data_IF_948717881209
#
_entry.id   IF_948717881209
#
_cell.length_a   1.000
_cell.length_b   1.000
_cell.length_c   1.000
_cell.angle_alpha   90.00
_cell.angle_beta   90.00
_cell.angle_gamma   90.00
#
_symmetry.space_group_name_H-M   'P 1'
#
loop_
_entity.id
_entity.type
_entity.pdbx_description
1 polymer ?
#
# COMPACT_ATOMS: atom_id res chain seq x y z
N UNK A 1 33.68 -9.49 -22.79
CA UNK A 1 34.11 -8.62 -21.56
C UNK A 1 33.61 -9.01 -19.99
N UNK A 2 32.49 -10.20 -20.29
CA UNK A 2 31.74 -10.40 -18.91
C UNK A 2 32.49 -11.52 -18.11
N UNK A 3 33.79 -11.60 -17.97
CA UNK A 3 34.30 -12.73 -17.21
C UNK A 3 35.29 -11.87 -16.58
N UNK A 4 35.54 -10.96 -16.79
CA UNK A 4 36.50 -10.43 -15.46
C UNK A 4 36.33 -9.59 -14.45
N UNK A 5 34.99 -9.21 -14.32
CA UNK A 5 34.66 -8.71 -12.46
C UNK A 5 34.69 -9.66 -11.68
N UNK A 6 34.23 -10.88 -11.99
CA UNK A 6 34.08 -11.86 -10.78
C UNK A 6 35.46 -12.37 -10.39
N UNK A 7 36.88 -12.11 -11.30
CA UNK A 7 38.18 -12.60 -11.03
C UNK A 7 38.49 -11.69 -9.60
N UNK A 8 37.92 -10.62 -9.27
CA UNK A 8 38.43 -9.99 -8.10
C UNK A 8 38.38 -10.32 -7.15
N UNK A 9 37.14 -11.22 -6.73
CA UNK A 9 36.58 -11.40 -5.47
C UNK A 9 36.93 -12.97 -5.65
N UNK A 10 37.82 -13.69 -6.14
CA UNK A 10 38.13 -14.76 -7.00
C UNK A 10 39.35 -16.07 -6.18
N UNK A 11 40.11 -14.98 -5.59
CA UNK A 11 41.33 -15.53 -4.92
C UNK A 11 41.52 -15.82 -3.64
N UNK A 12 40.60 -15.48 -2.72
CA UNK A 12 40.37 -15.24 -1.49
C UNK A 12 39.71 -16.45 -1.26
N UNK A 13 38.67 -17.38 -1.67
CA UNK A 13 37.54 -17.86 -1.58
C UNK A 13 37.79 -19.38 -2.13
N UNK A 14 38.32 -20.09 -1.40
CA UNK A 14 38.77 -21.68 -1.74
C UNK A 14 37.30 -22.07 -2.24
N UNK A 15 38.38 -23.76 -3.29
CA UNK A 15 37.29 -23.83 -4.18
C UNK A 15 35.83 -24.78 -3.60
N UNK A 16 35.62 -25.18 -2.53
CA UNK A 16 35.00 -26.42 -1.54
C UNK A 16 34.21 -25.06 -1.24
N UNK A 17 34.68 -23.36 -0.53
CA UNK A 17 33.67 -22.14 0.07
C UNK A 17 32.81 -22.04 -1.41
N UNK A 18 33.41 -21.74 -2.55
CA UNK A 18 33.18 -21.28 -3.76
C UNK A 18 31.68 -21.93 -4.13
N UNK A 19 31.93 -23.64 -3.98
CA UNK A 19 30.66 -24.88 -4.67
C UNK A 19 29.92 -24.29 -3.35
N UNK A 20 29.75 -24.08 -2.18
CA UNK A 20 29.05 -23.89 -0.94
C UNK A 20 28.55 -22.48 -1.48
N UNK A 21 28.83 -21.26 -1.67
CA UNK A 21 28.32 -20.27 -2.11
C UNK A 21 27.85 -20.13 -3.24
N UNK A 22 28.05 -20.91 -4.06
CA UNK A 22 27.30 -20.85 -4.97
C UNK A 22 25.74 -21.92 -4.94
N UNK A 23 26.18 -22.65 -4.58
CA UNK A 23 24.94 -23.81 -3.69
C UNK A 23 23.89 -22.98 -3.00
N UNK A 24 24.25 -22.25 -2.08
CA UNK A 24 23.52 -20.88 -1.15
C UNK A 24 22.86 -20.29 -2.25
N UNK A 25 23.72 -19.33 -3.01
CA UNK A 25 23.11 -18.51 -4.15
C UNK A 25 21.82 -18.77 -4.99
N UNK A 26 22.15 -20.18 -5.27
CA UNK A 26 20.79 -20.93 -6.49
C UNK A 26 20.24 -21.32 -5.96
N UNK A 27 20.17 -21.22 -4.26
CA UNK A 27 19.01 -22.45 -4.00
C UNK A 27 17.30 -21.41 -4.11
N UNK A 28 16.89 -22.09 -4.84
CA UNK A 28 15.29 -21.21 -4.52
C UNK A 28 14.27 -21.09 -3.49
N UNK A 29 15.06 -21.48 -2.27
CA UNK A 29 14.50 -21.79 -0.90
C UNK A 29 14.95 -20.57 -0.29
N UNK A 30 16.11 -20.03 -0.59
CA UNK A 30 16.95 -18.95 0.21
C UNK A 30 15.98 -17.68 0.10
N UNK A 31 15.10 -17.04 -0.67
CA UNK A 31 14.23 -15.54 -0.19
C UNK A 31 13.46 -16.16 0.54
N UNK A 32 12.66 -17.29 0.34
CA UNK A 32 11.40 -17.58 1.55
C UNK A 32 12.36 -17.70 3.07
N UNK A 33 13.37 -18.32 3.07
CA UNK A 33 14.26 -18.31 4.15
C UNK A 33 14.33 -16.74 4.55
N UNK A 34 14.75 -15.88 3.82
CA UNK A 34 15.24 -14.40 3.76
C UNK A 34 13.95 -14.06 4.61
N UNK A 35 12.80 -14.02 3.41
CA UNK A 35 11.63 -13.16 4.03
C UNK A 35 11.06 -13.25 5.45
N UNK A 36 11.01 -15.09 5.60
CA UNK A 36 10.67 -15.61 7.08
C UNK A 36 11.67 -14.77 7.84
N UNK A 37 12.52 -15.00 8.03
CA UNK A 37 13.79 -14.00 9.18
C UNK A 37 14.00 -12.57 9.03
N UNK A 38 13.73 -11.87 7.95
CA UNK A 38 13.34 -10.30 7.95
C UNK A 38 11.04 -10.03 8.73
N UNK A 39 10.53 -10.91 8.48
CA UNK A 39 9.04 -10.94 9.53
C UNK A 39 9.49 -11.39 10.78
N UNK A 40 10.54 -12.35 11.14
CA UNK A 40 11.05 -12.64 12.70
C UNK A 40 11.39 -11.33 13.52
N UNK A 41 12.49 -10.38 12.23
CA UNK A 41 12.89 -9.46 12.96
C UNK A 41 12.04 -8.74 13.26
N UNK A 42 11.04 -8.16 12.11
CA UNK A 42 9.69 -7.12 12.27
C UNK A 42 9.43 -7.24 13.21
N UNK A 43 8.62 -8.67 13.94
CA UNK A 43 7.99 -9.25 15.12
C UNK A 43 8.67 -9.06 16.21
N UNK A 44 10.13 -9.03 15.80
CA UNK A 44 10.95 -8.86 17.52
C UNK A 44 11.17 -7.70 17.80
N UNK A 45 11.38 -6.45 16.99
CA UNK A 45 11.42 -4.78 16.95
C UNK A 45 10.19 -4.88 17.80
N UNK A 46 9.13 -5.13 17.11
CA UNK A 46 7.64 -4.69 17.38
C UNK A 46 7.25 -5.39 19.02
N UNK A 47 7.52 -6.25 19.31
CA UNK A 47 6.83 -6.42 20.15
C UNK A 47 8.35 -6.19 21.68
N UNK A 48 9.81 -5.85 21.25
CA UNK A 48 10.21 -4.79 22.00
C UNK A 48 9.68 -3.24 22.19
N UNK A 49 9.21 -3.03 20.94
CA UNK A 49 8.72 -1.53 21.13
C UNK A 49 6.96 -1.47 21.63
N UNK A 50 6.27 -2.35 21.89
CA UNK A 50 5.26 -2.37 22.40
C UNK A 50 5.25 -2.86 23.72
N UNK A 51 6.40 -3.77 23.85
CA UNK A 51 6.26 -4.11 25.27
C UNK A 51 7.04 -3.28 26.48
N UNK A 52 7.77 -2.47 25.99
CA UNK A 52 8.46 -1.40 26.76
C UNK A 52 7.33 0.43 26.40
N UNK A 53 6.42 0.24 25.94
CA UNK A 53 5.87 1.02 25.43
C UNK A 53 6.51 2.82 25.33
N UNK A 54 7.30 2.98 24.72
CA UNK A 54 8.64 3.89 24.53
C UNK A 54 7.81 5.00 23.07
N UNK A 55 6.54 4.78 23.17
CA UNK A 55 5.95 5.81 21.92
C UNK A 55 5.58 6.95 22.08
N UNK A 56 5.65 7.93 21.88
CA UNK A 56 4.82 8.95 22.04
C UNK A 56 3.27 9.20 22.14
N UNK A 57 2.52 9.51 23.23
CA UNK A 57 1.07 9.11 23.03
C UNK A 57 0.31 9.85 22.10
N UNK A 58 0.74 9.95 20.55
CA UNK A 58 -0.04 10.08 19.55
C UNK A 58 -1.05 9.47 18.78
N UNK A 59 -1.98 10.49 18.35
CA UNK A 59 -3.35 9.57 17.92
C UNK A 59 -3.10 8.64 17.40
N UNK A 60 -2.16 7.67 16.55
CA UNK A 60 -2.05 6.25 15.72
C UNK A 60 -2.23 5.71 16.61
N UNK A 61 -1.79 5.22 18.07
CA UNK A 61 -1.82 4.44 18.85
C UNK A 61 -3.65 4.05 19.40
N UNK A 62 -3.79 4.86 19.78
CA UNK A 62 -5.18 5.32 20.27
C UNK A 62 -6.10 5.13 19.21
N UNK A 63 -5.85 5.45 17.97
CA UNK A 63 -7.27 5.84 17.23
C UNK A 63 -7.47 4.16 17.18
N UNK A 64 -6.82 3.07 17.12
CA UNK A 64 -6.98 1.51 16.69
C UNK A 64 -7.92 0.77 18.22
N UNK A 65 -7.13 1.61 19.34
CA UNK A 65 -7.81 0.93 20.86
C UNK A 65 -9.29 1.11 21.10
N UNK A 66 -9.41 2.53 20.77
CA UNK A 66 -10.90 3.26 21.06
C UNK A 66 -11.95 2.17 20.39
N UNK A 67 -11.98 2.20 19.15
CA UNK A 67 -12.84 1.16 18.18
C UNK A 67 -12.95 -0.19 18.60
N UNK A 68 -11.49 -0.37 18.89
CA UNK A 68 -11.61 -2.11 19.13
C UNK A 68 -12.68 -2.33 20.77
N UNK A 69 -12.49 -1.29 21.95
CA UNK A 69 -12.78 -1.14 22.45
C UNK A 69 -14.62 -1.33 22.76
N UNK A 70 -15.19 -0.30 21.93
CA UNK A 70 -16.34 -0.53 21.62
C UNK A 70 -17.26 -1.52 21.33
N UNK A 71 -16.42 -2.41 20.07
CA UNK A 71 -16.50 -3.62 20.25
C UNK A 71 -16.85 -4.47 20.85
N UNK A 72 -15.33 -4.35 21.54
CA UNK A 72 -16.02 -5.50 23.23
C UNK A 72 -16.87 -4.99 24.13
N UNK A 73 -17.31 -3.54 23.61
CA UNK A 73 -18.56 -3.18 24.57
C UNK A 73 -19.85 -3.76 24.08
N UNK A 74 -19.64 -4.29 22.81
CA UNK A 74 -21.15 -4.93 21.91
C UNK A 74 -21.76 -3.54 20.63
N UNK A 75 -20.44 -2.14 20.56
CA UNK A 75 -21.30 -1.61 19.58
C UNK A 75 -20.67 -2.11 18.39
N UNK A 76 -20.94 -1.58 17.66
CA UNK A 76 -21.00 -2.00 15.89
C UNK A 76 -20.57 -0.61 15.07
N UNK A 77 -19.15 -0.63 14.31
CA UNK A 77 -18.82 0.04 13.66
C UNK A 77 -19.87 0.39 12.40
N UNK A 78 -19.99 1.44 11.80
CA UNK A 78 -21.23 2.26 10.95
C UNK A 78 -22.00 2.36 11.46
N UNK A 79 -22.60 1.46 12.24
CA UNK A 79 -23.88 1.43 13.24
C UNK A 79 -24.02 2.20 13.74
N UNK A 80 -23.11 2.04 15.33
CA UNK A 80 -23.18 2.70 16.58
C UNK A 80 -22.21 3.52 16.68
N UNK A 81 -20.87 3.45 15.89
CA UNK A 81 -20.07 4.48 15.82
C UNK A 81 -19.38 4.60 14.05
N UNK A 82 -18.63 5.41 13.80
CA UNK A 82 -17.95 5.92 12.89
C UNK A 82 -16.35 6.00 12.82
N UNK A 83 -15.48 5.02 11.97
CA UNK A 83 -14.48 5.01 12.28
C UNK A 83 -13.44 5.40 10.97
N UNK A 84 -13.24 6.56 11.66
CA UNK A 84 -12.97 7.68 10.08
C UNK A 84 -11.50 7.39 9.00
N UNK A 85 -10.92 5.98 9.45
CA UNK A 85 -9.71 5.58 8.45
C UNK A 85 -10.66 4.41 7.57
N UNK A 86 -11.86 4.09 7.68
CA UNK A 86 -13.13 3.22 7.12
C UNK A 86 -13.59 2.27 7.86
N UNK A 87 -15.12 2.26 8.06
CA UNK A 87 -15.62 0.90 9.07
C UNK A 87 -15.32 -0.37 9.06
N UNK A 88 -15.13 -0.90 7.89
CA UNK A 88 -14.19 -2.13 8.01
C UNK A 88 -12.98 -2.26 8.50
N UNK A 89 -12.40 -1.63 8.97
CA UNK A 89 -10.92 -1.60 9.44
C UNK A 89 -10.96 -2.46 10.96
N UNK A 90 -12.16 -1.54 11.84
CA UNK A 90 -12.17 -2.56 13.01
C UNK A 90 -12.64 -3.72 13.34
N UNK A 91 -13.22 -4.00 12.27
CA UNK A 91 -13.90 -5.47 12.11
C UNK A 91 -12.65 -6.44 11.60
N UNK A 92 -11.68 -5.98 10.62
CA UNK A 92 -10.48 -6.73 10.22
C UNK A 92 -9.47 -7.20 11.56
N UNK A 93 -9.26 -6.08 12.37
CA UNK A 93 -8.53 -5.96 13.73
C UNK A 93 -8.97 -6.80 14.54
N UNK A 94 -10.28 -7.02 14.67
CA UNK A 94 -10.73 -7.17 16.38
C UNK A 94 -10.22 -8.51 16.03
N UNK A 95 -10.55 -9.72 15.30
CA UNK A 95 -10.39 -11.26 15.43
C UNK A 95 -8.87 -11.33 16.27
N UNK A 96 -7.54 -10.92 15.81
CA UNK A 96 -6.35 -10.73 16.31
C UNK A 96 -6.58 -10.06 17.76
N UNK A 97 -7.33 -9.20 17.97
CA UNK A 97 -7.16 -8.18 19.15
C UNK A 97 -8.02 -8.80 19.66
N UNK A 98 -8.87 -9.48 19.79
CA UNK A 98 -9.22 -10.76 20.76
C UNK A 98 -8.76 -11.80 21.59
N UNK A 99 -7.78 -12.16 20.05
CA UNK A 99 -7.39 -13.41 20.37
C UNK A 99 -5.67 -12.99 21.41
N UNK A 100 -5.40 -11.70 21.06
CA UNK A 100 -4.03 -11.28 21.60
C UNK A 100 -4.35 -10.81 23.03
N UNK A 101 -5.78 -10.17 23.11
CA UNK A 101 -6.25 -9.52 24.64
C UNK A 101 -6.39 -11.04 25.37
N UNK A 102 -7.05 -12.10 24.80
CA UNK A 102 -7.16 -13.31 26.08
C UNK A 102 -5.79 -13.80 26.20
N UNK A 103 -4.65 -13.64 25.53
CA UNK A 103 -3.01 -14.55 26.13
C UNK A 103 -2.80 -13.45 27.22
N UNK A 104 -2.46 -11.92 26.39
CA UNK A 104 -1.59 -10.99 27.52
C UNK A 104 -1.90 -10.37 28.20
N UNK A 105 -3.57 -10.69 28.68
CA UNK A 105 -4.76 -9.61 29.25
C UNK A 105 -4.48 -8.10 29.34
N UNK A 106 -3.89 -7.74 28.19
CA UNK A 106 -3.25 -6.31 28.11
C UNK A 106 -4.06 -5.52 26.45
N UNK A 107 -5.29 -4.47 26.71
CA UNK A 107 -5.63 -4.46 25.52
C UNK A 107 -4.89 -3.70 24.41
N UNK A 108 -4.22 -2.37 25.07
CA UNK A 108 -2.99 -1.78 24.29
C UNK A 108 -2.05 -2.59 23.68
N UNK A 109 -1.74 -3.25 24.03
CA UNK A 109 -1.03 -4.82 23.27
C UNK A 109 -1.66 -5.62 22.06
N UNK A 110 -2.70 -5.82 22.42
CA UNK A 110 -3.26 -6.36 21.37
C UNK A 110 -3.89 -5.62 20.70
N UNK A 111 -4.41 -4.20 20.90
CA UNK A 111 -4.70 -3.13 19.26
C UNK A 111 -3.21 -2.95 18.71
N UNK A 112 -2.28 -3.02 19.44
CA UNK A 112 -0.46 -2.48 18.10
C UNK A 112 -0.77 -3.80 17.56
N UNK A 113 -0.44 -5.09 18.24
CA UNK A 113 -0.14 -6.34 17.54
C UNK A 113 -1.45 -6.60 16.17
N UNK A 114 -2.39 -6.35 16.92
CA UNK A 114 -3.55 -6.31 15.60
C UNK A 114 -3.48 -5.53 14.45
N UNK A 115 -2.88 -4.40 14.75
CA UNK A 115 -2.69 -3.18 13.48
C UNK A 115 -1.27 -3.79 13.15
N UNK A 116 -0.50 -3.77 13.71
CA UNK A 116 0.94 -4.60 12.94
C UNK A 116 0.82 -5.77 12.32
N UNK A 117 -0.13 -6.80 12.99
CA UNK A 117 -0.23 -7.67 11.64
C UNK A 117 -0.87 -7.87 10.55
N UNK A 118 -2.35 -6.72 10.56
CA UNK A 118 -2.96 -6.45 9.76
C UNK A 118 -2.39 -5.71 8.66
N UNK A 119 -2.03 -4.80 8.72
CA UNK A 119 -1.09 -4.07 8.16
C UNK A 119 -0.01 -4.77 7.38
N UNK A 120 0.96 -5.52 7.84
CA UNK A 120 1.48 -6.59 7.16
C UNK A 120 1.21 -7.11 6.29
N UNK A 121 0.26 -8.31 6.76
CA UNK A 121 -0.71 -9.12 5.74
C UNK A 121 -1.40 -8.19 4.39
N UNK A 122 -2.16 -6.83 4.70
CA UNK A 122 -2.30 -5.46 3.59
C UNK A 122 -1.42 -4.90 2.79
N UNK A 123 -0.56 -5.22 3.25
CA UNK A 123 0.50 -4.17 2.44
C UNK A 123 1.26 -5.43 1.82
N UNK A 124 2.24 -6.17 2.25
CA UNK A 124 2.60 -7.40 1.14
C UNK A 124 1.81 -8.59 0.76
N UNK A 125 1.01 -8.65 0.64
CA UNK A 125 0.08 -9.57 0.20
C UNK A 125 0.19 -9.52 -1.00
N UNK A 126 -0.44 -8.50 -1.13
CA UNK A 126 -0.94 -7.66 -2.86
C UNK A 126 -0.01 -7.60 -3.67
N UNK A 127 1.03 -7.26 -2.83
CA UNK A 127 3.13 -7.07 -4.22
C UNK A 127 3.03 -8.68 -3.87
N UNK A 128 2.80 -9.13 -2.79
CA UNK A 128 3.34 -10.74 -3.73
C UNK A 128 2.73 -11.57 -4.36
N UNK A 129 1.43 -11.76 -4.40
CA UNK A 129 0.56 -12.32 -5.57
C UNK A 129 0.88 -11.38 -6.96
N UNK A 130 1.19 -10.18 -6.85
CA UNK A 130 1.33 -9.59 -7.96
C UNK A 130 3.09 -10.27 -8.64
N UNK A 131 3.95 -10.37 -8.08
CA UNK A 131 5.11 -11.16 -8.24
C UNK A 131 5.50 -12.34 -8.64
N UNK A 132 4.35 -13.09 -7.46
CA UNK A 132 4.16 -14.71 -7.81
C UNK A 132 3.50 -15.13 -9.32
N UNK A 133 2.43 -14.34 -9.47
CA UNK A 133 1.56 -14.76 -10.67
C UNK A 133 2.38 -14.33 -12.02
N UNK A 134 3.55 -13.29 -11.92
CA UNK A 134 4.43 -12.89 -13.15
C UNK A 134 5.46 -13.56 -13.25
N UNK A 135 6.24 -13.44 -12.04
CA UNK A 135 7.52 -14.04 -12.48
C UNK A 135 7.85 -15.36 -11.50
N UNK A 136 7.18 -16.09 -10.53
CA UNK A 136 6.89 -17.34 -9.93
C UNK A 136 7.16 -17.18 -8.33
N UNK A 137 7.11 -18.04 -7.59
CA UNK A 137 7.26 -17.90 -6.02
C UNK A 137 8.30 -17.35 -5.60
N UNK A 138 9.59 -17.71 -6.23
CA UNK A 138 11.35 -17.61 -5.75
C UNK A 138 10.91 -16.53 -5.69
N UNK A 139 10.82 -15.72 -6.96
CA UNK A 139 10.81 -14.24 -7.33
C UNK A 139 9.89 -13.18 -6.75
N UNK A 140 8.57 -13.60 -6.33
CA UNK A 140 7.66 -12.92 -5.07
C UNK A 140 8.74 -12.54 -3.52
N UNK A 141 9.03 -13.50 -3.35
CA UNK A 141 9.77 -13.76 -1.87
C UNK A 141 10.47 -13.07 -2.32
N UNK A 142 11.90 -13.06 -2.90
CA UNK A 142 12.89 -11.95 -3.21
C UNK A 142 12.37 -10.87 -3.37
N UNK A 143 11.05 -10.27 -4.22
CA UNK A 143 11.12 -8.96 -3.90
C UNK A 143 10.61 -8.01 -2.91
N UNK A 144 9.46 -8.92 -2.18
CA UNK A 144 8.97 -8.76 -1.13
C UNK A 144 10.33 -7.99 -0.18
N UNK A 145 11.37 -9.26 0.14
CA UNK A 145 12.11 -8.82 0.54
C UNK A 145 13.30 -7.97 0.49
N UNK A 146 13.04 -7.10 -0.88
CA UNK A 146 13.73 -6.58 -1.76
C UNK A 146 13.28 -4.48 -0.89
N UNK A 147 12.09 -4.50 -1.38
CA UNK A 147 11.10 -3.81 -1.07
C UNK A 147 10.91 -3.37 0.15
N UNK A 148 10.71 -4.26 1.36
CA UNK A 148 10.33 -4.12 2.67
C UNK A 148 11.96 -3.77 3.22
N UNK A 149 13.47 -4.39 2.50
CA UNK A 149 14.46 -3.73 3.10
C UNK A 149 14.52 -2.23 3.08
N UNK A 150 14.74 -1.89 1.76
CA UNK A 150 14.22 -0.60 1.38
C UNK A 150 13.16 0.21 2.28
N UNK A 151 11.80 -0.59 2.22
CA UNK A 151 11.08 0.61 2.57
C UNK A 151 11.00 0.37 4.47
N UNK A 152 11.40 -0.65 4.99
CA UNK A 152 11.34 -0.56 6.68
C UNK A 152 12.45 -0.36 7.68
N UNK A 153 13.76 -0.86 6.42
CA UNK A 153 14.62 -0.58 7.14
C UNK A 153 16.11 0.54 7.12
N UNK A 154 15.94 0.76 5.63
CA UNK A 154 16.53 2.35 5.52
C UNK A 154 16.50 3.44 6.28
N UNK A 155 17.61 3.61 7.03
CA UNK A 155 17.05 4.37 8.03
C UNK A 155 16.31 5.66 7.62
N UNK A 156 16.40 6.41 6.72
CA UNK A 156 15.79 7.50 5.77
C UNK A 156 14.24 7.59 5.80
N UNK A 157 14.09 6.36 4.68
CA UNK A 157 12.81 5.96 4.67
C UNK A 157 11.99 4.67 5.90
N UNK A 158 12.03 4.04 6.61
CA UNK A 158 11.58 3.56 7.40
C UNK A 158 11.38 4.60 8.86
N UNK A 159 12.56 4.90 9.31
CA UNK A 159 11.43 5.94 10.38
C UNK A 159 10.83 7.08 10.21
N UNK A 160 10.57 7.39 9.21
CA UNK A 160 9.73 8.33 8.92
C UNK A 160 8.06 7.99 7.90
N UNK A 161 8.45 6.91 6.76
CA UNK A 161 7.10 6.65 6.67
C UNK A 161 7.29 5.24 6.65
N UNK A 162 7.55 4.41 7.79
CA UNK A 162 7.22 2.81 8.11
C UNK A 162 5.54 3.01 7.79
N UNK A 163 4.91 1.90 7.03
CA UNK A 163 3.50 1.98 7.18
C UNK A 163 2.76 0.62 8.25
N UNK A 164 3.96 0.10 8.68
CA UNK A 164 4.03 -1.28 9.57
C UNK A 164 4.15 -0.18 11.35
N UNK A 165 5.15 0.59 11.26
CA UNK A 165 5.82 1.27 12.58
C UNK A 165 4.51 2.17 13.44
N UNK A 166 3.95 2.79 12.51
CA UNK A 166 3.19 4.09 12.76
C UNK A 166 2.40 3.87 13.87
N UNK A 167 1.70 2.93 14.16
CA UNK A 167 0.36 2.42 14.88
C UNK A 167 -0.73 2.40 14.51
N UNK A 168 -1.21 3.38 13.40
CA UNK A 168 -2.40 3.72 12.76
C UNK A 168 -2.27 2.21 11.02
N UNK A 169 -3.56 2.21 10.98
CA UNK A 169 -3.63 1.51 9.82
C UNK A 169 -3.27 1.35 8.81
N UNK A 170 -2.07 1.98 7.93
CA UNK A 170 -1.82 2.91 7.29
C UNK A 170 -1.54 1.57 6.05
N UNK A 171 -0.66 0.70 6.33
CA UNK A 171 -0.53 -0.35 5.25
C UNK A 171 -2.05 -1.20 4.80
N UNK A 172 -3.10 -0.99 6.01
CA UNK A 172 -5.20 -1.68 5.46
C UNK A 172 -5.05 -0.21 4.49
N UNK A 173 -4.85 0.54 4.56
CA UNK A 173 -5.13 2.03 3.95
C UNK A 173 -4.84 2.06 1.98
N UNK A 174 -3.71 1.47 2.58
CA UNK A 174 -3.28 1.41 1.42
C UNK A 174 -3.67 0.33 0.46
N UNK A 175 -3.72 -0.96 0.94
CA UNK A 175 -4.41 -1.78 0.79
C UNK A 175 -5.28 -1.84 -0.98
N UNK A 176 -6.20 -0.74 -0.88
CA UNK A 176 -7.14 -0.67 -2.60
C UNK A 176 -6.32 -0.38 -3.60
N UNK A 177 -5.03 0.15 -3.16
CA UNK A 177 -4.33 0.23 -4.39
C UNK A 177 -3.36 -0.49 -4.99
N UNK A 178 -3.25 -1.30 -3.82
CA UNK A 178 -1.76 -2.51 -4.30
C UNK A 178 -2.95 -3.70 -4.67
N UNK A 179 -4.41 -3.84 -4.08
CA UNK A 179 -5.02 -4.87 -4.99
C UNK A 179 -5.35 -4.31 -6.89
N UNK A 180 -5.68 -3.34 -7.07
CA UNK A 180 -5.74 -3.06 -8.06
C UNK A 180 -4.40 -3.34 -8.80
N UNK A 181 -3.19 -3.27 -8.46
CA UNK A 181 -2.02 -3.76 -9.40
C UNK A 181 -2.11 -5.58 -9.27
N UNK A 182 -2.36 -6.29 -8.18
CA UNK A 182 -2.57 -7.65 -8.12
C UNK A 182 -3.86 -7.83 -9.18
N UNK A 183 -4.88 -7.18 -9.09
CA UNK A 183 -5.93 -7.91 -10.15
C UNK A 183 -5.46 -7.07 -11.50
N UNK A 184 -5.26 -6.12 -11.84
CA UNK A 184 -5.46 -5.28 -12.79
C UNK A 184 -4.66 -6.37 -13.72
N UNK A 185 -3.21 -6.43 -13.08
CA UNK A 185 -1.99 -7.34 -13.72
C UNK A 185 -2.32 -8.90 -13.91
N UNK A 186 -3.56 -9.71 -13.42
CA UNK A 186 -3.90 -10.78 -13.44
C UNK A 186 -4.82 -11.13 -14.51
N UNK A 187 -6.05 -9.96 -14.97
CA UNK A 187 -6.79 -10.15 -15.53
C UNK A 187 -6.90 -9.40 -16.80
N UNK A 188 -5.83 -8.38 -16.97
CA UNK A 188 -5.52 -7.65 -18.54
C UNK A 188 -4.81 -8.62 -18.56
N UNK A 189 -4.95 -9.28 -19.93
CA UNK A 189 -3.96 -10.36 -20.91
C UNK A 189 -3.48 -8.59 -21.70
N UNK A 190 -1.61 -8.56 -21.90
CA UNK A 190 -1.84 -7.62 -23.24
C UNK A 190 -2.57 -7.51 -24.45
N UNK A 191 -3.08 -8.48 -25.12
CA UNK A 191 -3.74 -8.74 -26.09
C UNK A 191 -5.23 -8.84 -26.37
N UNK A 192 -6.26 -8.90 -24.78
CA UNK A 192 -7.43 -9.16 -24.63
C UNK A 192 -7.64 -7.79 -24.33
N UNK A 193 -8.86 -7.79 -24.47
CA UNK A 193 -10.19 -6.27 -24.61
C UNK A 193 -10.52 -6.48 -23.22
N UNK A 194 -10.54 -5.35 -22.24
CA UNK A 194 -11.65 -5.89 -21.21
C UNK A 194 -12.87 -6.24 -21.22
N UNK A 195 -13.45 -6.75 -20.61
CA UNK A 195 -14.56 -7.72 -20.18
C UNK A 195 -15.34 -7.16 -19.30
N UNK A 196 -17.13 -6.57 -20.22
CA UNK A 196 -17.88 -6.27 -18.66
C UNK A 196 -17.73 -7.25 -17.57
N UNK A 197 -17.05 -8.69 -17.70
CA UNK A 197 -16.80 -9.22 -16.12
C UNK A 197 -16.18 -8.51 -15.50
N UNK A 198 -14.78 -8.19 -16.22
CA UNK A 198 -13.44 -7.65 -15.83
C UNK A 198 -13.98 -6.28 -14.94
N UNK A 199 -14.44 -5.68 -15.40
CA UNK A 199 -15.14 -4.32 -14.70
C UNK A 199 -16.34 -4.53 -13.52
N UNK A 200 -16.84 -5.52 -14.27
CA UNK A 200 -17.45 -5.97 -12.91
C UNK A 200 -16.75 -6.46 -12.14
N UNK A 201 -15.82 -7.25 -11.74
CA UNK A 201 -15.24 -7.76 -10.90
C UNK A 201 -14.29 -6.95 -10.19
N UNK A 202 -13.74 -5.94 -10.90
CA UNK A 202 -13.16 -4.80 -10.57
C UNK A 202 -14.15 -3.56 -9.31
N UNK A 203 -15.13 -3.64 -10.20
CA UNK A 203 -16.01 -2.80 -9.37
C UNK A 203 -16.67 -2.92 -8.13
N UNK A 204 -16.44 -4.62 -8.14
CA UNK A 204 -17.27 -5.04 -6.80
C UNK A 204 -15.98 -4.78 -5.58
N UNK A 205 -14.81 -5.19 -6.49
CA UNK A 205 -13.69 -5.32 -5.12
C UNK A 205 -12.82 -3.85 -4.88
N UNK A 206 -13.86 -2.99 -5.94
CA UNK A 206 -13.36 -0.98 -5.39
C UNK A 206 -14.64 -0.51 -4.92
N UNK A 207 -15.71 -1.31 -4.75
CA UNK A 207 -16.59 -0.34 -3.85
C UNK A 207 -16.16 -1.10 -2.40
N UNK A 208 -15.43 -1.84 -2.26
CA UNK A 208 -15.22 -2.59 -0.69
C UNK A 208 -13.87 -1.48 -0.52
N UNK A 209 -13.27 -0.99 -1.16
CA UNK A 209 -12.03 -0.14 -0.45
C UNK A 209 -12.19 0.93 0.28
N UNK A 210 -13.53 1.94 0.13
CA UNK A 210 -13.81 2.60 1.28
C UNK A 210 -14.30 2.17 2.54
N UNK A 211 -14.48 0.75 2.55
CA UNK A 211 -14.25 0.28 4.11
C UNK A 211 -12.88 0.24 4.52
N UNK A 212 -12.34 -0.09 4.02
CA UNK A 212 -10.84 -0.46 4.77
C UNK A 212 -10.03 0.63 4.39
N UNK A 213 -10.39 1.77 3.95
CA UNK A 213 -9.41 2.64 3.31
C UNK A 213 -10.60 4.79 3.21
N UNK A 214 -11.28 4.56 4.01
CA UNK A 214 -11.94 5.99 3.84
C UNK A 214 -11.82 6.19 2.50
N UNK A 215 -11.81 7.85 2.49
CA UNK A 215 -10.63 8.83 1.67
C UNK A 215 -9.93 8.53 0.77
N UNK A 216 -8.80 7.16 1.15
CA UNK A 216 -7.90 6.55 0.42
C UNK A 216 -8.51 5.65 -0.85
N UNK A 217 -9.85 5.18 -0.22
CA UNK A 217 -10.39 4.05 -0.70
C UNK A 217 -11.28 4.46 -2.17
N UNK A 218 -12.02 6.08 -1.98
CA UNK A 218 -12.59 6.70 -3.19
C UNK A 218 -11.20 7.54 -4.06
N UNK A 219 -9.88 7.27 -3.65
CA UNK A 219 -9.37 7.67 -4.33
C UNK A 219 -8.72 7.10 -5.13
N UNK A 220 -8.12 5.61 -4.82
CA UNK A 220 -8.85 3.85 -5.43
C UNK A 220 -9.33 4.04 -7.05
N UNK A 221 -10.83 4.27 -6.37
CA UNK A 221 -11.61 4.15 -7.26
C UNK A 221 -11.27 5.52 -8.35
N UNK A 222 -11.12 6.20 -7.95
CA UNK A 222 -10.95 7.51 -9.01
C UNK A 222 -9.90 7.22 -9.83
N UNK A 223 -8.73 6.85 -9.33
CA UNK A 223 -7.51 6.23 -9.76
C UNK A 223 -7.55 5.18 -10.96
N UNK A 224 -8.37 3.81 -10.61
CA UNK A 224 -8.71 3.29 -11.82
C UNK A 224 -9.70 3.57 -13.03
N UNK A 225 -10.42 4.63 -12.33
CA UNK A 225 -11.21 5.13 -13.06
C UNK A 225 -10.70 5.76 -14.57
N UNK A 226 -9.62 6.35 -13.96
CA UNK A 226 -8.48 7.26 -14.99
C UNK A 226 -8.13 6.82 -15.52
N UNK A 227 -7.58 5.09 -14.92
CA UNK A 227 -6.42 4.59 -15.81
C UNK A 227 -7.06 3.93 -16.99
N UNK A 228 -8.43 3.35 -16.90
CA UNK A 228 -9.29 2.71 -17.80
C UNK A 228 -9.67 4.07 -19.25
N UNK A 229 -9.36 5.36 -18.82
CA UNK A 229 -8.95 6.05 -19.88
C UNK A 229 -8.23 5.99 -21.40
N UNK A 230 -6.66 5.37 -20.79
CA UNK A 230 -5.88 4.95 -21.50
C UNK A 230 -5.52 3.48 -21.92
N UNK A 231 -6.89 2.87 -21.80
CA UNK A 231 -7.02 1.68 -22.49
C UNK A 231 -8.16 1.26 -23.54
N UNK A 232 -7.87 0.76 -24.39
CA UNK A 232 -8.31 0.58 -25.63
C UNK A 232 -8.16 1.71 -27.07
N UNK A 233 -9.03 1.21 -27.79
CA UNK A 233 -8.85 2.59 -29.11
C UNK A 233 -9.67 2.96 -29.91
N UNK A 234 -11.09 3.02 -28.63
CA UNK A 234 -12.11 3.69 -29.07
C UNK A 234 -12.41 4.69 -27.60
N UNK A 235 -12.59 6.36 -28.26
CA UNK A 235 -13.34 7.10 -27.11
C UNK A 235 -14.18 6.70 -26.23
N UNK A 236 -15.36 6.31 -27.10
CA UNK A 236 -16.48 5.63 -26.34
C UNK A 236 -16.21 4.56 -25.93
N UNK A 237 -15.85 3.35 -25.90
CA UNK A 237 -15.35 2.61 -25.51
C UNK A 237 -14.58 2.56 -23.42
N UNK A 238 -13.56 3.64 -23.98
CA UNK A 238 -13.04 4.03 -22.75
C UNK A 238 -13.79 4.80 -21.83
N UNK A 239 -14.74 5.93 -22.06
CA UNK A 239 -15.85 6.67 -21.35
C UNK A 239 -17.00 5.40 -20.88
N UNK A 240 -17.39 4.44 -21.55
CA UNK A 240 -18.07 3.54 -21.19
C UNK A 240 -17.62 2.70 -20.11
N UNK A 241 -16.46 2.02 -20.58
CA UNK A 241 -16.11 1.51 -19.04
C UNK A 241 -15.65 2.16 -18.48
N UNK A 242 -15.10 3.20 -18.29
CA UNK A 242 -14.64 4.56 -17.29
C UNK A 242 -16.21 4.40 -16.29
N UNK A 243 -17.16 4.78 -16.60
CA UNK A 243 -18.20 4.84 -15.92
C UNK A 243 -19.08 3.65 -15.52
N UNK A 244 -18.79 2.72 -16.23
CA UNK A 244 -19.51 1.16 -15.42
C UNK A 244 -18.57 1.16 -14.14
N UNK A 245 -17.65 1.42 -14.27
CA UNK A 245 -16.78 0.84 -13.03
C UNK A 245 -17.38 1.87 -11.96
N UNK A 246 -17.17 3.26 -12.17
CA UNK A 246 -17.42 4.25 -11.63
C UNK A 246 -18.88 3.69 -10.91
N UNK A 247 -19.71 4.00 -11.48
CA UNK A 247 -21.04 3.04 -11.23
C UNK A 247 -20.74 1.36 -10.38
N UNK A 248 -20.75 1.14 -10.94
CA UNK A 248 -20.42 -0.28 -10.09
C UNK A 248 -19.61 -0.16 -8.69
N UNK A 249 -18.12 0.70 -8.87
CA UNK A 249 -18.37 0.64 -7.06
C UNK A 249 -19.12 1.91 -6.53
N UNK A 250 -19.47 2.78 -6.84
CA UNK A 250 -20.39 3.44 -5.89
C UNK A 250 -21.33 2.43 -5.12
N UNK A 251 -22.00 1.96 -6.40
CA UNK A 251 -23.52 1.21 -5.98
C UNK A 251 -22.90 -0.05 -4.93
N UNK A 252 -22.00 -0.96 -5.04
CA UNK A 252 -21.14 -2.18 -4.12
C UNK A 252 -21.37 -1.26 -2.86
N UNK A 253 -20.35 -0.17 -3.13
CA UNK A 253 -20.56 0.37 -1.76
C UNK A 253 -21.49 0.91 -0.64
N UNK A 254 -22.47 1.99 -1.25
CA UNK A 254 -23.57 2.19 -0.72
C UNK A 254 -24.85 0.80 -0.63
N UNK A 255 -24.57 -0.56 -1.69
CA UNK A 255 -25.35 -1.81 -1.48
C UNK A 255 -25.02 -2.19 0.24
N UNK A 256 -23.45 -2.19 0.09
CA UNK A 256 -23.00 -2.80 1.41
C UNK A 256 -23.48 -1.97 2.85
N UNK A 257 -23.48 -0.10 2.94
CA UNK A 257 -23.85 1.30 3.55
C UNK A 257 -25.06 0.46 4.13
N UNK A 258 -26.08 0.02 3.46
CA UNK A 258 -27.50 0.21 3.35
C UNK A 258 -27.67 -1.40 4.05
N UNK A 259 -26.91 -2.56 3.44
CA UNK A 259 -27.36 -4.25 4.16
C UNK A 259 -26.82 -4.08 5.01
N UNK A 260 -25.52 -3.99 5.81
CA UNK A 260 -24.38 -4.24 6.51
C UNK A 260 -24.76 -3.20 7.50
N UNK A 261 -24.64 -1.78 7.58
CA UNK A 261 -24.59 -0.76 8.65
C UNK A 261 -26.08 -0.37 8.43
N UNK A 262 -27.51 -0.61 7.72
CA UNK A 262 -28.52 -0.36 8.24
C UNK A 262 -28.91 1.32 8.02
N UNK A 263 -27.46 2.26 6.95
CA UNK A 263 -27.56 3.64 7.38
C UNK A 263 -26.55 4.06 6.11
N UNK A 264 -26.87 5.34 5.58
CA UNK A 264 -25.52 6.22 4.93
C UNK A 264 -25.05 6.79 6.00
N UNK A 265 -25.43 7.29 7.11
CA UNK A 265 -24.81 8.26 7.80
C UNK A 265 -23.06 8.04 7.78
N UNK A 266 -22.56 6.93 7.47
CA UNK A 266 -21.21 7.04 7.00
C UNK A 266 -20.72 7.66 6.10
N UNK A 267 -21.30 8.09 4.85
CA UNK A 267 -21.06 9.09 4.14
C UNK A 267 -21.08 10.59 4.70
N UNK A 268 -21.79 10.91 5.78
CA UNK A 268 -22.06 12.06 6.56
C UNK A 268 -20.81 12.31 7.23
N UNK A 269 -20.48 10.93 7.80
CA UNK A 269 -19.54 11.08 8.96
C UNK A 269 -18.39 10.98 8.42
N UNK A 270 -18.13 10.65 7.16
CA UNK A 270 -17.33 10.83 6.36
C UNK A 270 -16.33 12.40 5.81
N UNK A 271 -17.85 13.10 5.37
CA UNK A 271 -17.98 14.65 4.88
C UNK A 271 -17.71 15.09 6.34
N UNK A 272 -18.41 15.50 7.56
CA UNK A 272 -17.85 15.88 8.72
C UNK A 272 -16.32 15.65 9.35
N UNK A 273 -15.73 14.49 9.18
CA UNK A 273 -14.65 14.10 9.37
C UNK A 273 -13.74 14.79 8.48
N UNK A 274 -13.96 14.82 6.85
CA UNK A 274 -12.92 15.81 6.10
C UNK A 274 -13.13 17.13 6.12
N UNK A 275 -14.11 17.78 6.61
CA UNK A 275 -14.82 19.06 6.91
C UNK A 275 -13.93 19.44 8.21
N UNK A 276 -13.80 18.60 8.95
CA UNK A 276 -12.99 18.91 10.51
C UNK A 276 -11.83 17.91 10.87
N UNK A 277 -10.84 17.78 9.83
CA UNK A 277 -9.48 17.01 9.67
C UNK A 277 -8.80 17.85 10.84
N UNK A 278 -8.66 19.08 11.25
CA UNK A 278 -8.18 20.40 12.25
C UNK A 278 -8.62 19.92 13.45
N UNK A 279 -9.60 19.31 13.60
CA UNK A 279 -10.39 19.13 15.24
C UNK A 279 -10.04 17.97 15.74
N UNK A 280 -10.30 16.70 15.22
CA UNK A 280 -10.31 15.47 15.42
C UNK A 280 -9.53 14.96 16.63
N UNK A 281 -8.22 15.91 16.50
CA UNK A 281 -6.85 14.95 17.06
C UNK A 281 -6.65 15.91 17.96
N UNK A 282 -7.14 16.79 19.39
CA UNK A 282 -7.36 17.76 20.21
C UNK A 282 -6.28 18.36 20.75
N UNK A 283 -5.03 17.99 19.67
CA UNK A 283 -3.63 18.70 20.04
C UNK A 283 -3.93 19.35 18.52
N UNK A 284 -3.13 20.63 18.23
CA UNK A 284 -2.50 20.69 16.98
C UNK A 284 -1.38 20.20 16.57
N UNK A 285 -1.52 19.17 16.08
CA UNK A 285 -0.15 18.62 15.43
C UNK A 285 0.03 18.73 14.40
N UNK A 286 -0.79 19.35 13.27
CA UNK A 286 -0.51 19.94 11.84
C UNK A 286 -0.14 20.72 11.53
N UNK A 287 1.13 21.07 10.64
CA UNK A 287 1.43 21.80 10.09
C UNK A 287 0.48 22.26 8.90
N UNK A 288 0.22 23.04 8.76
CA UNK A 288 -0.50 23.80 7.23
C UNK A 288 0.29 24.73 6.27
N UNK A 289 0.36 24.88 5.18
CA UNK A 289 0.41 25.68 4.69
C UNK A 289 -0.60 27.00 4.64
N UNK A 290 0.17 28.06 4.84
CA UNK A 290 -0.23 29.68 4.96
C UNK A 290 -1.16 30.03 3.83
N UNK A 291 -0.41 29.72 2.73
CA UNK A 291 -1.19 29.98 0.93
C UNK A 291 -0.27 28.91 0.57
N UNK A 292 -0.70 28.98 -0.91
CA UNK A 292 -0.17 28.18 -1.78
C UNK A 292 1.25 28.82 -2.57
N UNK A 293 1.81 30.07 -1.93
CA UNK A 293 2.94 30.58 -2.18
C UNK A 293 3.96 30.22 -1.59
N UNK A 294 3.49 29.45 0.12
CA UNK A 294 4.07 28.98 0.77
C UNK A 294 4.46 27.23 0.30
N UNK A 295 3.73 26.15 -0.37
CA UNK A 295 4.06 25.56 -1.02
C UNK A 295 5.07 25.14 -1.94
N UNK A 296 5.82 26.63 -2.90
CA UNK A 296 6.80 26.54 -3.46
C UNK A 296 8.01 27.08 -2.94
N UNK A 297 7.94 27.95 -1.82
CA UNK A 297 9.00 28.98 -1.63
C UNK A 297 9.75 27.87 -0.74
N UNK A 298 9.71 26.35 -0.29
CA UNK A 298 9.95 25.62 0.38
C UNK A 298 10.71 25.82 1.71
N UNK A 299 9.98 27.40 1.92
CA UNK A 299 9.88 27.39 3.54
C UNK A 299 10.09 26.69 4.90
N UNK A 300 9.11 25.73 4.83
CA UNK A 300 9.04 25.09 5.92
C UNK A 300 9.86 23.61 5.21
N UNK A 301 11.28 23.46 6.15
CA UNK A 301 12.05 22.53 5.89
C UNK A 301 11.47 21.11 6.30
N UNK A 302 10.60 21.67 7.10
CA UNK A 302 9.78 19.88 7.27
C UNK A 302 9.16 19.23 6.27
N UNK A 303 8.93 20.19 5.35
CA UNK A 303 7.73 19.66 3.95
C UNK A 303 8.33 19.21 2.99
N UNK A 304 9.96 20.15 3.13
CA UNK A 304 10.79 19.50 1.95
C UNK A 304 10.79 18.13 1.51
N UNK A 305 11.12 17.24 2.36
CA UNK A 305 11.36 15.85 1.77
C UNK A 305 10.40 15.50 1.36
N UNK A 306 9.19 15.22 1.61
CA UNK A 306 7.56 14.98 1.31
C UNK A 306 7.47 15.27 -0.32
N UNK A 307 7.34 16.75 0.09
CA UNK A 307 7.36 17.12 -1.24
C UNK A 307 8.46 16.58 -2.77
N UNK A 308 9.27 16.89 -2.36
CA UNK A 308 10.41 16.41 -3.19
C UNK A 308 10.21 15.28 -3.50
N UNK A 309 10.30 14.50 -2.51
CA UNK A 309 10.18 12.89 -3.29
C UNK A 309 8.71 12.80 -3.58
N UNK A 310 7.74 13.27 -3.64
CA UNK A 310 6.73 13.34 -4.29
C UNK A 310 7.19 13.75 -5.61
N UNK A 311 7.35 14.92 -5.24
CA UNK A 311 7.42 15.46 -7.07
C UNK A 311 8.15 14.20 -8.23
N UNK A 312 9.55 14.11 -7.43
CA UNK A 312 10.56 13.10 -8.23
C UNK A 312 9.81 11.95 -8.73
N UNK A 313 9.33 11.18 -7.62
CA UNK A 313 8.13 9.90 -7.60
C UNK A 313 7.41 10.00 -8.98
N UNK A 314 6.98 11.28 -8.76
CA UNK A 314 5.49 11.19 -9.79
C UNK A 314 6.15 11.23 -11.19
N UNK A 315 7.92 12.37 -11.15
CA UNK A 315 8.03 12.47 -12.73
C UNK A 315 8.54 11.10 -13.07
N UNK A 316 9.67 10.60 -12.08
CA UNK A 316 10.17 9.01 -12.35
C UNK A 316 9.01 8.25 -12.46
N UNK A 317 8.02 8.03 -12.31
CA UNK A 317 7.14 7.04 -12.73
C UNK A 317 6.39 7.56 -13.69
N UNK A 318 6.09 8.65 -14.31
CA UNK A 318 5.37 8.97 -15.90
C UNK A 318 6.28 9.12 -16.79
N UNK A 319 7.55 9.57 -16.55
CA UNK A 319 8.90 8.81 -17.23
C UNK A 319 9.02 6.86 -17.82
N UNK A 320 8.74 6.00 -16.47
CA UNK A 320 9.36 4.89 -16.35
C UNK A 320 7.53 4.33 -17.51
N UNK A 321 6.72 5.23 -17.18
CA UNK A 321 5.70 4.48 -17.71
C UNK A 321 5.27 5.04 -19.33
N UNK A 322 5.96 6.20 -19.68
CA UNK A 322 5.64 6.13 -21.04
C UNK A 322 6.73 6.30 -21.91
N UNK A 323 7.84 5.81 -21.51
CA UNK A 323 9.24 5.39 -21.77
C UNK A 323 9.37 3.84 -21.96
N UNK A 324 9.45 3.12 -21.47
CA UNK A 324 9.61 1.76 -20.75
C UNK A 324 8.48 0.57 -20.98
N UNK A 325 7.04 0.88 -20.76
CA UNK A 325 6.71 -0.23 -20.56
C UNK A 325 5.76 -0.42 -21.71
N UNK A 326 5.81 -1.99 -21.94
CA UNK A 326 5.52 -2.53 -23.70
C UNK A 326 4.21 -3.94 -22.43
N UNK A 327 3.82 -3.70 -22.07
CA UNK A 327 2.50 -4.56 -21.17
C UNK A 327 1.64 -3.72 -21.23
N UNK A 328 0.41 -3.86 -21.71
CA UNK A 328 -0.46 -2.71 -21.07
C UNK A 328 -1.26 -3.06 -19.77
N UNK A 329 -1.14 -4.22 -19.27
CA UNK A 329 -1.86 -4.80 -18.28
C UNK A 329 -1.20 -3.92 -17.11
N UNK A 330 0.25 -4.49 -17.12
CA UNK A 330 0.99 -3.02 -15.99
C UNK A 330 1.48 -1.97 -16.01
N UNK A 331 0.69 -1.43 -17.35
CA UNK A 331 0.99 -0.14 -17.50
C UNK A 331 -0.43 0.73 -17.17
N UNK A 332 -1.69 -0.44 -17.08
CA UNK A 332 -3.19 0.25 -16.64
C UNK A 332 -3.09 0.29 -15.22
N UNK A 333 -2.46 -0.96 -14.77
CA UNK A 333 -1.78 -1.14 -13.43
C UNK A 333 -1.20 -0.11 -12.55
N UNK A 334 0.07 0.69 -13.16
CA UNK A 334 0.43 1.66 -12.52
C UNK A 334 0.11 3.01 -12.51
N UNK A 335 -0.78 3.37 -13.54
CA UNK A 335 -1.59 4.24 -13.83
C UNK A 335 -2.47 4.33 -12.82
N UNK A 336 -3.20 3.15 -12.52
CA UNK A 336 -4.52 3.13 -11.76
C UNK A 336 -3.91 4.08 -10.06
N UNK A 337 -2.51 2.88 -9.58
CA UNK A 337 -1.62 3.56 -8.52
C UNK A 337 -1.22 5.18 -8.60
N UNK A 338 -0.83 5.51 -9.88
CA UNK A 338 -0.10 6.80 -9.84
C UNK A 338 -1.55 7.97 -10.19
N UNK A 339 -2.27 7.91 -10.32
CA UNK A 339 -3.42 8.60 -10.22
C UNK A 339 -4.30 8.86 -9.17
N UNK A 340 -4.19 7.24 -8.75
CA UNK A 340 -4.59 7.11 -6.75
C UNK A 340 -4.02 8.03 -5.92
N UNK A 341 -2.58 7.48 -5.76
CA UNK A 341 -1.86 8.32 -5.38
C UNK A 341 -1.81 10.27 -5.48
N UNK A 342 -2.11 10.40 -6.93
CA UNK A 342 -2.65 11.28 -7.65
C UNK A 342 -3.71 12.60 -6.82
N UNK A 343 -4.47 11.71 -6.65
CA UNK A 343 -5.63 11.91 -5.79
C UNK A 343 -5.84 12.12 -4.45
N UNK A 344 -5.25 11.48 -3.90
CA UNK A 344 -4.90 11.59 -2.80
C UNK A 344 -3.54 12.41 -2.23
N UNK A 345 -2.88 13.29 -2.87
CA UNK A 345 -1.89 13.96 -3.03
C UNK A 345 -2.56 15.24 -3.14
N UNK A 346 -3.40 15.67 -3.88
CA UNK A 346 -3.91 16.86 -4.57
C UNK A 346 -4.98 16.99 -3.27
N UNK A 347 -5.74 16.39 -2.97
CA UNK A 347 -6.80 16.11 -1.80
C UNK A 347 -6.31 17.22 -0.32
N UNK A 348 -4.69 16.74 -0.10
CA UNK A 348 -3.99 16.88 1.08
C UNK A 348 -2.92 18.16 0.61
N UNK A 349 -3.39 18.88 -0.48
CA UNK A 349 -2.62 20.47 -0.81
C UNK A 349 -3.12 21.17 0.26
N UNK A 350 -1.78 21.42 0.89
CA UNK A 350 -1.94 22.29 2.28
C UNK A 350 -1.45 21.55 3.36
N UNK A 351 -1.54 20.58 3.71
CA UNK A 351 -1.35 19.83 4.81
C UNK A 351 0.32 19.53 4.55
N UNK A 352 1.08 19.74 5.76
CA UNK A 352 2.31 19.15 5.79
C UNK A 352 2.56 18.48 6.83
N UNK A 353 2.47 17.17 5.57
CA UNK A 353 2.60 16.09 5.85
C UNK A 353 3.47 14.67 5.29
N UNK A 354 3.90 13.64 5.83
CA UNK A 354 4.70 12.87 5.02
C UNK A 354 3.70 11.74 4.28
N UNK A 355 2.89 11.77 5.13
CA UNK A 355 1.61 10.76 4.53
C UNK A 355 1.51 10.31 3.07
N UNK A 356 1.60 11.07 2.39
CA UNK A 356 1.50 11.25 1.05
C UNK A 356 1.99 10.57 -0.07
N UNK A 357 3.57 10.42 0.40
CA UNK A 357 4.43 10.25 -0.40
C UNK A 357 5.01 8.72 -0.26
N UNK A 358 4.31 7.73 1.02
CA UNK A 358 4.34 6.76 1.03
C UNK A 358 3.72 5.56 -0.29
N UNK A 359 2.59 6.26 -0.88
CA UNK A 359 2.25 5.58 -2.28
C UNK A 359 3.23 5.43 -3.51
N UNK A 360 3.47 6.25 -3.76
CA UNK A 360 4.15 7.40 -4.74
C UNK A 360 5.65 6.28 -4.78
N UNK A 361 5.97 6.24 -3.36
CA UNK A 361 7.48 5.92 -2.90
C UNK A 361 7.50 4.25 -3.55
N UNK A 362 6.80 3.37 -3.04
CA UNK A 362 6.33 2.01 -3.29
C UNK A 362 6.08 1.75 -4.53
N UNK A 363 5.03 2.60 -5.41
CA UNK A 363 5.10 2.40 -6.52
C UNK A 363 6.02 2.51 -7.76
N UNK A 364 7.16 3.46 -6.90
CA UNK A 364 8.80 3.38 -7.85
C UNK A 364 9.05 1.65 -7.62
N UNK A 365 9.23 1.50 -6.08
CA UNK A 365 9.85 0.28 -5.74
C UNK A 365 9.49 -0.81 -6.67
N UNK A 366 8.17 -0.99 -6.72
CA UNK A 366 7.61 -2.04 -7.14
C UNK A 366 7.83 -2.32 -8.66
N UNK A 367 7.57 -1.01 -8.94
CA UNK A 367 8.02 -0.83 -10.91
C UNK A 367 9.64 -1.17 -11.20
N UNK A 368 10.16 -0.53 -10.57
CA UNK A 368 11.69 -0.80 -10.38
C UNK A 368 12.23 -2.32 -10.59
N UNK A 369 11.25 -2.64 -9.35
CA UNK A 369 12.01 -4.56 -9.27
C UNK A 369 11.15 -5.35 -10.51
N UNK A 370 10.08 -4.84 -10.61
CA UNK A 370 9.16 -5.60 -11.92
C UNK A 370 10.25 -5.73 -13.46
N UNK A 371 10.40 -4.10 -13.47
CA UNK A 371 11.55 -4.11 -14.72
C UNK A 371 12.51 -4.83 -14.44
N UNK A 372 13.54 -4.53 -13.78
CA UNK A 372 14.57 -5.47 -13.41
C UNK A 372 14.61 -6.85 -13.78
N UNK A 373 13.50 -7.03 -13.12
CA UNK A 373 13.18 -8.70 -13.21
C UNK A 373 12.03 -9.27 -15.05
N UNK A 374 12.35 -8.43 -15.48
CA UNK A 374 11.24 -8.39 -16.83
C UNK A 374 12.84 -8.42 -17.74
N UNK A 375 13.51 -7.79 -17.29
CA UNK A 375 14.86 -7.69 -18.00
C UNK A 375 15.97 -9.03 -17.92
N UNK A 376 15.82 -9.76 -16.30
CA UNK A 376 16.56 -10.50 -16.47
C UNK A 376 16.41 -11.73 -16.84
N UNK A 377 14.86 -12.26 -17.17
CA UNK A 377 14.24 -13.29 -17.73
C UNK A 377 14.54 -13.24 -19.43
N UNK A 378 14.32 -12.09 -19.87
CA UNK A 378 14.64 -11.53 -21.38
C UNK A 378 15.92 -11.99 -21.44
N UNK A 379 17.13 -12.01 -20.91
CA UNK A 379 18.38 -12.34 -21.21
C UNK A 379 18.86 -14.12 -21.07
N UNK A 380 18.34 -14.69 -20.13
CA UNK A 380 18.40 -16.48 -19.94
C UNK A 380 17.84 -16.94 -21.51
N UNK A 381 16.60 -16.36 -22.27
CA UNK A 381 15.88 -16.81 -23.29
C UNK A 381 16.94 -16.12 -24.26
N UNK A 382 17.94 -15.56 -24.41
CA UNK A 382 19.33 -15.14 -25.37
C UNK A 382 20.27 -15.75 -25.22
N UNK A 383 20.68 -16.52 -24.12
CA UNK A 383 21.56 -17.49 -24.25
C UNK A 383 21.19 -18.83 -24.49
#
# INVERSE_FOLDING_TARGET
MRTTKILIYSWIIGKKSKDIILKIITNKNLPHIGLAVMFCCLSIIFYDLVGRFNEAPFDGVFQTLFPLRRIDAGELPGRDFFYFHGNGIPYLLYPIYYIVKVITGHELVASLWSTFLVNLLFLYLPIYVFFWKRFGLSSASASILVISSINEFLFIFGFYNSPIFVGAPMGIRMAPHLLMLAVFSSRLSPSERITLKDIFILGCTLGLAPLVAAEQGIFAIGGATLALLFTGDRLKNKLTNSMLLLLISSSVFLIIQIIFFGNLNTLKAMKIISDNQIWVYGVYPNTFFASISEVFSFSKILAFPSQLTTIVATLSIFWLLLWRTKDDALKISVLAMYFGGLLSWVSNVGYVGQHQSAIFMKLILIIGVAYFMQKSQKREFAL
#
